data_IF_021095706989
#
_entry.id   IF_021095706989
#
_cell.length_a   1.000
_cell.length_b   1.000
_cell.length_c   1.000
_cell.angle_alpha   90.00
_cell.angle_beta   90.00
_cell.angle_gamma   90.00
#
_symmetry.space_group_name_H-M   'P 1'
#
loop_
_entity.id
_entity.type
_entity.pdbx_description
1 polymer ?
#
# COMPACT_ATOMS: atom_id res chain seq x y z
N UNK A 1 -1.30 -41.52 0.32
CA UNK A 1 -1.75 -41.21 0.05
C UNK A 1 -3.16 -40.01 0.96
N UNK A 2 -2.50 -38.93 1.77
CA UNK A 2 -3.51 -38.37 2.74
C UNK A 2 -4.09 -37.02 2.00
N UNK A 3 -4.93 -37.12 1.53
CA UNK A 3 -6.04 -35.98 0.85
C UNK A 3 -7.00 -35.54 1.65
N UNK A 4 -6.21 -34.36 2.83
CA UNK A 4 -7.25 -33.44 2.98
C UNK A 4 -6.73 -32.67 4.48
N UNK A 5 -5.91 -32.02 4.12
CA UNK A 5 -5.47 -30.53 4.97
C UNK A 5 -6.79 -30.18 4.36
N UNK A 6 -8.13 -29.62 5.18
CA UNK A 6 -8.72 -28.29 4.62
C UNK A 6 -7.46 -26.97 4.69
N UNK A 7 -7.71 -26.10 4.17
CA UNK A 7 -7.31 -24.88 3.67
C UNK A 7 -8.13 -24.20 4.84
N UNK A 8 -7.51 -23.23 5.60
CA UNK A 8 -7.66 -22.58 6.76
C UNK A 8 -8.82 -21.89 6.18
N UNK A 9 -10.11 -21.66 6.94
CA UNK A 9 -11.01 -20.27 6.90
C UNK A 9 -10.51 -19.54 7.15
N UNK A 10 -10.62 -17.93 6.05
CA UNK A 10 -9.60 -16.64 5.91
C UNK A 10 -10.25 -15.64 6.50
N UNK A 11 -10.87 -14.66 6.91
CA UNK A 11 -11.45 -13.41 7.03
C UNK A 11 -10.37 -12.34 6.80
N UNK A 12 -10.82 -11.50 5.88
CA UNK A 12 -10.04 -10.32 5.59
C UNK A 12 -10.74 -9.17 5.94
N UNK A 13 -9.94 -8.38 7.17
CA UNK A 13 -11.19 -7.36 7.69
C UNK A 13 -10.23 -5.62 6.96
N UNK A 14 -11.27 -5.24 5.85
CA UNK A 14 -10.91 -4.42 5.44
C UNK A 14 -10.50 -4.51 3.76
N UNK A 15 -11.41 -4.10 2.82
CA UNK A 15 -11.39 -3.97 1.31
C UNK A 15 -10.28 -2.80 0.65
N UNK A 16 -9.85 -2.10 1.14
CA UNK A 16 -9.33 -1.26 0.58
C UNK A 16 -8.15 -2.40 -0.88
N UNK A 17 -7.14 -1.44 -1.05
CA UNK A 17 -6.08 -1.86 -1.98
C UNK A 17 -5.52 -3.20 -2.19
N UNK A 18 -5.18 -3.62 -1.05
CA UNK A 18 -4.33 -4.50 -0.03
C UNK A 18 -5.96 -5.57 -0.27
N UNK A 19 -6.53 -4.98 1.03
CA UNK A 19 -7.67 -6.01 1.06
C UNK A 19 -8.42 -6.58 -0.43
N UNK A 20 -8.75 -5.65 -0.93
CA UNK A 20 -9.39 -6.98 -2.33
C UNK A 20 -8.06 -7.53 -3.20
N UNK A 21 -7.00 -7.19 -3.05
CA UNK A 21 -6.15 -7.93 -3.90
C UNK A 21 -6.03 -9.25 -3.13
N UNK A 22 -6.12 -9.38 -1.72
CA UNK A 22 -5.26 -10.57 -1.03
C UNK A 22 -6.42 -11.43 -1.10
N UNK A 23 -7.91 -10.78 -1.06
CA UNK A 23 -9.10 -11.21 -0.79
C UNK A 23 -9.86 -12.05 -2.40
N UNK A 24 -9.32 -11.70 -3.29
CA UNK A 24 -9.03 -12.08 -5.04
C UNK A 24 -8.37 -13.11 -5.41
N UNK A 25 -7.15 -13.38 -4.99
CA UNK A 25 -5.72 -14.14 -5.23
C UNK A 25 -6.84 -15.39 -4.24
N UNK A 26 -6.87 -15.20 -2.82
CA UNK A 26 -6.99 -16.24 -2.09
C UNK A 26 -7.99 -17.22 -2.65
N UNK A 27 -9.35 -16.64 -3.03
CA UNK A 27 -10.22 -17.04 -3.57
C UNK A 27 -9.82 -17.96 -4.69
N UNK A 28 -9.24 -17.31 -5.40
CA UNK A 28 -9.19 -18.13 -7.20
C UNK A 28 -7.88 -18.96 -6.95
N UNK A 29 -7.45 -18.63 -5.37
CA UNK A 29 -6.21 -19.96 -4.84
C UNK A 29 -7.40 -21.07 -4.15
N UNK A 30 -8.27 -20.68 -3.98
CA UNK A 30 -9.72 -22.03 -3.62
C UNK A 30 -9.70 -21.68 -2.08
N UNK A 31 -9.22 -20.99 -1.28
CA UNK A 31 -9.43 -20.71 0.00
C UNK A 31 -11.03 -19.85 0.02
N UNK A 32 -11.48 -20.45 1.23
CA UNK A 32 -12.45 -19.62 1.90
C UNK A 32 -12.64 -18.62 2.74
N UNK A 33 -12.95 -17.58 1.81
CA UNK A 33 -12.89 -16.09 2.39
C UNK A 33 -14.14 -15.50 2.68
N UNK A 34 -14.51 -14.92 3.75
CA UNK A 34 -15.12 -13.97 4.11
C UNK A 34 -14.26 -12.77 4.68
N UNK A 35 -15.55 -11.36 4.17
CA UNK A 35 -14.85 -10.27 4.19
C UNK A 35 -16.00 -9.10 5.19
N UNK A 36 -14.74 -8.88 6.27
CA UNK A 36 -15.26 -8.29 7.39
C UNK A 36 -14.83 -6.74 7.06
N UNK A 37 -16.13 -6.09 7.09
CA UNK A 37 -16.80 -4.27 6.56
C UNK A 37 -17.94 -3.80 7.21
N UNK A 38 -17.57 -2.66 7.69
CA UNK A 38 -18.66 -1.94 8.49
C UNK A 38 -19.75 -1.59 7.48
N UNK A 39 -21.08 -1.83 7.94
CA UNK A 39 -22.24 -1.95 7.11
C UNK A 39 -22.10 -0.66 6.61
N UNK A 40 -23.29 -0.65 5.61
CA UNK A 40 -23.67 0.62 4.57
C UNK A 40 -21.87 1.24 4.03
N UNK A 41 -20.96 0.90 4.01
CA UNK A 41 -20.12 1.36 3.26
C UNK A 41 -19.47 0.99 2.01
N UNK A 42 -18.96 2.01 1.18
CA UNK A 42 -18.75 1.77 -0.12
C UNK A 42 -17.77 0.45 -0.88
N UNK A 43 -17.13 0.18 0.11
CA UNK A 43 -15.96 -1.07 0.44
C UNK A 43 -16.88 -2.70 0.43
N UNK A 44 -18.49 -2.43 1.24
CA UNK A 44 -18.91 -3.39 1.21
C UNK A 44 -19.26 -4.09 -0.26
N UNK A 45 -20.60 -2.48 -0.76
CA UNK A 45 -20.93 -2.77 -2.36
C UNK A 45 -19.68 -3.36 -3.32
N UNK A 46 -18.83 -2.97 -3.18
CA UNK A 46 -17.57 -3.15 -3.90
C UNK A 46 -17.44 -4.69 -3.90
N UNK A 47 -16.86 -5.23 -2.49
CA UNK A 47 -16.89 -6.44 -2.21
C UNK A 47 -18.24 -7.75 -2.43
N UNK A 48 -19.34 -7.12 -2.27
CA UNK A 48 -20.64 -7.89 -2.71
C UNK A 48 -20.66 -7.84 -3.98
N UNK A 49 -20.47 -7.15 -5.15
CA UNK A 49 -19.75 -6.97 -6.49
C UNK A 49 -18.72 -7.76 -7.17
N UNK A 50 -18.20 -7.69 -6.39
CA UNK A 50 -16.61 -8.90 -6.55
C UNK A 50 -17.10 -10.43 -6.15
N UNK A 51 -18.41 -10.83 -5.48
CA UNK A 51 -19.27 -11.61 -5.36
C UNK A 51 -18.79 -12.27 -3.48
N UNK A 52 -17.55 -11.81 -2.86
CA UNK A 52 -17.34 -11.95 -1.54
C UNK A 52 -19.05 -12.04 -0.59
N UNK A 53 -19.36 -12.94 0.03
CA UNK A 53 -19.69 -12.98 1.60
C UNK A 53 -18.82 -11.68 2.18
N UNK A 54 -19.69 -10.79 2.46
CA UNK A 54 -19.34 -9.50 3.49
C UNK A 54 -20.22 -10.15 4.87
N UNK A 55 -19.72 -9.88 5.94
CA UNK A 55 -20.04 -9.49 7.55
C UNK A 55 -19.33 -8.56 8.16
N UNK A 56 -20.33 -7.94 9.27
CA UNK A 56 -19.29 -7.09 10.21
C UNK A 56 -17.99 -7.61 10.69
N UNK A 57 -17.39 -6.99 10.82
CA UNK A 57 -15.70 -7.82 11.14
C UNK A 57 -15.80 -8.58 12.36
N UNK A 58 -17.04 -8.47 13.85
CA UNK A 58 -17.30 -9.08 14.66
C UNK A 58 -16.93 -10.54 14.23
N UNK A 59 -18.27 -10.38 13.33
CA UNK A 59 -19.00 -11.59 12.45
C UNK A 59 -17.62 -12.61 11.69
N UNK A 60 -17.13 -11.66 10.85
CA UNK A 60 -15.96 -12.14 10.69
C UNK A 60 -15.21 -13.10 11.11
N UNK A 61 -14.44 -12.86 12.09
CA UNK A 61 -13.87 -13.48 12.53
C UNK A 61 -13.83 -14.35 13.74
N UNK A 62 -15.32 -14.51 14.06
CA UNK A 62 -15.53 -15.71 15.35
C UNK A 62 -15.41 -16.80 14.58
N UNK A 63 -15.28 -17.13 13.48
CA UNK A 63 -15.18 -18.69 12.77
C UNK A 63 -13.89 -18.69 12.07
N UNK A 64 -12.95 -18.08 11.75
CA UNK A 64 -11.76 -17.52 11.12
C UNK A 64 -10.22 -18.36 11.61
N UNK A 65 -10.16 -19.49 11.08
CA UNK A 65 -8.49 -19.61 11.37
C UNK A 65 -7.51 -18.64 11.70
N UNK A 66 -7.57 -17.84 10.18
CA UNK A 66 -7.08 -17.25 10.20
C UNK A 66 -7.76 -15.50 10.07
N UNK A 67 -7.20 -14.89 10.75
CA UNK A 67 -7.55 -13.12 10.33
C UNK A 67 -6.53 -12.46 9.76
N UNK A 68 -6.79 -11.64 8.63
CA UNK A 68 -5.98 -11.12 8.19
C UNK A 68 -6.72 -9.79 8.13
N UNK A 69 -5.61 -8.49 8.74
CA UNK A 69 -5.84 -7.19 9.13
C UNK A 69 -5.46 -6.24 8.13
N UNK A 70 -6.54 -5.70 7.08
CA UNK A 70 -5.70 -5.09 5.66
C UNK A 70 -6.68 -3.25 5.95
N UNK A 71 -6.38 -3.54 7.12
CA UNK A 71 -7.22 -1.78 7.23
C UNK A 71 -6.18 -0.70 7.15
N UNK A 72 -6.24 0.98 7.33
CA UNK A 72 -5.30 1.61 7.76
C UNK A 72 -4.55 1.30 8.81
N UNK A 73 -3.49 1.61 8.53
CA UNK A 73 -2.42 1.15 10.04
C UNK A 73 -3.50 2.03 11.23
N UNK A 74 -3.51 3.39 11.06
CA UNK A 74 -4.26 4.30 12.39
C UNK A 74 -5.45 3.96 12.63
N UNK A 75 -5.91 3.12 11.70
CA UNK A 75 -7.54 2.28 12.77
C UNK A 75 -6.79 1.14 12.84
N UNK A 76 -5.99 0.32 12.66
CA UNK A 76 -6.26 -0.91 13.49
C UNK A 76 -5.77 -0.97 15.24
N UNK A 77 -5.33 -0.22 15.85
CA UNK A 77 -5.06 -0.27 16.71
C UNK A 77 -6.86 -0.41 17.58
N UNK A 78 -7.47 0.38 17.42
CA UNK A 78 -8.70 0.80 18.07
C UNK A 78 -9.75 -0.54 17.35
N UNK A 79 -9.32 -0.92 16.48
CA UNK A 79 -9.97 -1.88 15.61
C UNK A 79 -10.13 -3.47 16.13
N UNK A 80 -8.51 -3.37 16.70
CA UNK A 80 -8.08 -4.88 17.26
C UNK A 80 -8.85 -4.45 18.74
N UNK A 81 -8.70 -3.89 19.61
CA UNK A 81 -9.06 -4.13 20.72
C UNK A 81 -11.12 -3.79 21.10
N UNK A 82 -11.03 -3.04 20.17
CA UNK A 82 -13.08 -2.94 20.41
C UNK A 82 -13.32 -3.96 19.76
N UNK A 83 -13.26 -4.96 18.88
CA UNK A 83 -13.89 -5.63 17.67
C UNK A 83 -13.08 -7.03 17.63
N UNK A 84 -11.75 -6.52 17.28
CA UNK A 84 -11.19 -8.33 16.86
C UNK A 84 -10.84 -9.10 18.30
N UNK A 85 -10.32 -8.63 19.13
CA UNK A 85 -9.63 -9.18 20.11
C UNK A 85 -10.75 -10.49 20.63
N UNK A 86 -11.74 -9.24 20.81
CA UNK A 86 -13.04 -9.99 21.75
C UNK A 86 -13.75 -11.17 20.94
N UNK A 87 -13.10 -11.00 19.61
CA UNK A 87 -14.33 -11.73 18.85
C UNK A 87 -13.86 -13.03 18.12
N UNK A 88 -12.24 -12.64 17.87
CA UNK A 88 -11.24 -13.77 17.11
C UNK A 88 -11.14 -14.90 18.02
N UNK A 89 -11.08 -15.98 17.28
CA UNK A 89 -11.59 -17.85 17.92
C UNK A 89 -9.64 -18.09 18.86
N UNK A 90 -10.17 -18.48 19.88
CA UNK A 90 -9.16 -18.88 20.32
C UNK A 90 -7.54 -19.59 20.00
N UNK A 91 -6.59 -19.82 19.60
CA UNK A 91 -5.60 -19.94 18.95
C UNK A 91 -5.32 -20.21 17.51
N UNK A 92 -6.41 -18.54 17.03
CA UNK A 92 -6.52 -18.71 15.85
C UNK A 92 -5.05 -17.59 15.40
N UNK A 93 -4.84 -17.65 13.94
CA UNK A 93 -3.99 -16.89 13.32
C UNK A 93 -4.49 -15.45 12.91
N UNK A 94 -3.68 -14.74 13.37
CA UNK A 94 -3.41 -12.85 13.50
C UNK A 94 -2.18 -12.83 12.18
N UNK A 95 -2.88 -12.19 11.26
CA UNK A 95 -1.72 -11.68 10.17
C UNK A 95 -1.94 -10.23 9.95
N UNK A 96 -0.58 -9.77 9.78
CA UNK A 96 -0.65 -8.20 9.17
C UNK A 96 -0.01 -8.07 7.81
N UNK A 97 -0.21 -7.52 6.81
CA UNK A 97 0.69 -6.94 5.79
C UNK A 97 1.13 -5.79 5.85
N UNK A 98 1.59 -5.59 7.37
CA UNK A 98 2.53 -4.09 7.17
C UNK A 98 2.90 -4.62 8.71
N UNK A 99 4.01 -3.93 9.28
CA UNK A 99 4.30 -4.21 10.65
C UNK A 99 4.09 -3.56 11.71
N UNK A 100 3.58 -1.98 11.40
CA UNK A 100 3.72 -0.75 12.05
C UNK A 100 2.97 -0.96 13.55
N UNK A 101 1.60 -1.41 13.88
CA UNK A 101 1.28 -1.69 15.02
C UNK A 101 1.40 -2.85 16.27
N UNK A 102 2.14 -3.73 15.06
CA UNK A 102 2.57 -4.56 16.46
C UNK A 102 4.12 -3.71 16.63
N UNK A 103 4.81 -3.71 15.86
CA UNK A 103 6.42 -3.31 16.40
C UNK A 103 6.34 -1.86 17.35
N UNK A 104 5.69 -0.91 16.43
CA UNK A 104 5.60 0.27 17.52
C UNK A 104 4.58 -0.12 18.71
N UNK A 105 4.06 -1.15 19.17
CA UNK A 105 3.79 -1.81 20.29
C UNK A 105 2.31 -0.74 20.41
N UNK A 106 1.46 -0.38 19.39
CA UNK A 106 -0.07 0.01 19.04
C UNK A 106 -0.76 -0.85 19.72
N UNK A 107 -0.44 -2.58 18.69
CA UNK A 107 -1.38 -3.84 19.30
C UNK A 107 -0.67 -4.81 20.00
N UNK A 108 -0.96 -5.00 21.17
CA UNK A 108 -0.21 -5.99 21.93
C UNK A 108 -1.59 -7.28 21.69
N UNK A 109 -0.72 -8.36 20.77
CA UNK A 109 -1.33 -9.91 20.22
C UNK A 109 -2.17 -10.53 21.78
N UNK A 110 -2.79 -10.47 21.89
CA UNK A 110 -3.30 -11.50 22.59
C UNK A 110 -2.41 -13.09 22.97
N UNK A 111 -1.72 -13.44 23.73
CA UNK A 111 -1.19 -14.11 23.95
C UNK A 111 -1.00 -16.00 23.46
N UNK A 112 -2.58 -16.04 23.25
CA UNK A 112 -2.91 -17.27 22.80
C UNK A 112 -2.77 -17.52 21.31
N UNK A 113 -2.56 -16.63 20.65
CA UNK A 113 -2.95 -16.35 19.02
C UNK A 113 -1.40 -16.47 18.33
N UNK A 114 -1.73 -17.03 16.76
CA UNK A 114 -0.32 -16.96 16.18
C UNK A 114 -0.06 -15.70 15.84
N UNK A 115 0.47 -15.07 15.34
CA UNK A 115 0.53 -13.19 14.71
C UNK A 115 2.08 -13.36 14.37
N UNK A 116 1.83 -13.24 12.50
CA UNK A 116 2.60 -13.19 11.22
C UNK A 116 2.35 -12.45 10.85
N UNK A 117 3.34 -11.72 9.71
CA UNK A 117 3.12 -10.94 8.73
C UNK A 117 3.65 -11.46 7.41
N UNK A 118 2.79 -10.88 6.27
CA UNK A 118 2.76 -11.27 4.67
C UNK A 118 2.23 -10.60 3.94
N UNK A 119 3.89 -9.56 3.64
CA UNK A 119 3.83 -7.99 2.72
C UNK A 119 4.09 -8.45 1.59
N UNK A 120 3.79 -8.53 0.67
CA UNK A 120 3.60 -8.01 -0.67
C UNK A 120 4.53 -6.49 -0.83
N UNK A 121 5.46 -6.91 -1.76
CA UNK A 121 6.42 -5.55 -1.56
C UNK A 121 5.80 -5.08 -3.15
N UNK A 122 4.67 -4.37 -2.65
CA UNK A 122 4.01 -3.69 -3.97
C UNK A 122 2.49 -2.75 -3.98
N UNK A 123 2.35 -2.06 -4.52
CA UNK A 123 0.48 -1.53 -4.06
C UNK A 123 -0.43 -2.42 -4.50
N UNK A 124 -1.41 -2.97 -3.73
CA UNK A 124 -2.51 -3.89 -3.62
C UNK A 124 -3.00 -4.12 -5.09
N UNK A 125 -3.65 -3.05 -6.16
CA UNK A 125 -3.81 -2.79 -7.39
C UNK A 125 -2.78 -4.02 -8.60
N UNK A 126 -1.09 -3.79 -8.17
CA UNK A 126 -0.63 -4.37 -8.83
C UNK A 126 -0.64 -5.74 -8.69
N UNK A 127 -0.49 -6.19 -7.38
CA UNK A 127 -0.48 -7.22 -6.69
C UNK A 127 -1.87 -8.56 -7.49
N UNK A 128 -2.79 -7.51 -7.41
CA UNK A 128 -3.62 -8.36 -8.20
C UNK A 128 -3.29 -8.64 -9.68
N UNK A 129 -2.96 -7.47 -10.27
CA UNK A 129 -2.54 -7.68 -11.90
C UNK A 129 -2.02 -8.68 -12.12
N UNK A 130 -0.50 -8.38 -11.51
CA UNK A 130 0.53 -9.40 -11.39
C UNK A 130 0.15 -11.23 -11.35
N UNK A 131 -0.92 -11.07 -10.27
CA UNK A 131 -1.35 -12.46 -10.07
C UNK A 131 -2.56 -13.41 -11.03
N UNK A 132 -3.09 -12.12 -11.54
CA UNK A 132 -4.59 -12.49 -12.87
C UNK A 132 -3.28 -12.75 -14.62
N UNK A 133 -2.07 -12.48 -14.54
CA UNK A 133 -0.81 -12.76 -16.04
C UNK A 133 -0.08 -14.05 -15.20
N UNK A 134 -0.55 -14.39 -13.98
CA UNK A 134 0.16 -15.86 -13.74
C UNK A 134 1.76 -15.82 -13.18
N UNK A 135 2.03 -14.19 -12.94
CA UNK A 135 2.97 -14.08 -12.13
C UNK A 135 2.80 -13.56 -10.48
N UNK A 136 3.26 -13.15 -9.77
CA UNK A 136 3.51 -12.90 -8.30
C UNK A 136 4.09 -11.66 -7.75
N UNK A 137 3.63 -10.68 -6.90
CA UNK A 137 4.70 -9.64 -6.47
C UNK A 137 5.64 -10.27 -5.40
N UNK A 138 6.88 -9.98 -5.88
CA UNK A 138 7.70 -10.86 -4.17
C UNK A 138 7.30 -10.29 -2.62
N UNK A 139 7.24 -10.84 -1.97
CA UNK A 139 6.75 -10.82 -1.13
C UNK A 139 7.69 -11.27 0.75
N UNK A 140 7.37 -10.41 1.13
CA UNK A 140 8.56 -11.09 3.04
C UNK A 140 7.20 -11.49 3.33
N UNK A 141 7.69 -12.45 4.63
CA UNK A 141 6.81 -12.61 5.34
C UNK A 141 7.57 -13.22 6.88
N UNK A 142 6.72 -12.67 8.16
CA UNK A 142 7.41 -12.74 9.47
C UNK A 142 6.56 -13.57 10.46
N UNK A 143 7.22 -14.24 11.31
CA UNK A 143 6.61 -14.67 12.34
C UNK A 143 7.01 -14.04 13.63
N UNK A 144 5.94 -13.19 14.48
CA UNK A 144 6.14 -12.33 15.90
C UNK A 144 5.89 -13.59 16.62
N UNK A 145 5.39 -14.15 17.26
CA UNK A 145 4.35 -15.06 18.04
C UNK A 145 3.89 -16.42 17.15
N UNK A 146 4.25 -17.43 17.79
CA UNK A 146 4.07 -18.96 17.01
C UNK A 146 3.35 -19.82 18.61
N UNK A 147 2.23 -19.59 18.84
CA UNK A 147 2.14 -20.52 19.70
C UNK A 147 1.12 -21.49 19.83
N UNK A 148 1.16 -22.17 18.32
CA UNK A 148 0.69 -23.32 17.87
C UNK A 148 1.62 -24.47 17.22
N UNK A 149 2.53 -23.78 17.06
CA UNK A 149 3.90 -24.46 16.44
C UNK A 149 3.50 -24.26 14.58
N UNK A 150 3.09 -24.08 14.18
CA UNK A 150 2.46 -23.71 12.40
C UNK A 150 2.14 -22.37 12.51
N UNK A 151 2.47 -21.37 12.85
CA UNK A 151 3.01 -19.76 12.73
C UNK A 151 3.57 -19.63 11.16
N UNK A 152 4.50 -20.33 10.93
CA UNK A 152 5.37 -19.91 9.59
C UNK A 152 4.71 -20.88 8.62
N UNK A 153 3.65 -21.77 8.80
CA UNK A 153 2.88 -22.57 7.93
C UNK A 153 1.80 -22.16 7.64
N UNK A 154 1.23 -21.05 8.65
CA UNK A 154 -0.13 -20.21 7.89
C UNK A 154 0.59 -18.85 7.30
N UNK A 155 1.72 -18.12 7.38
CA UNK A 155 2.47 -17.40 6.66
C UNK A 155 2.63 -17.70 5.59
N UNK A 156 3.26 -19.29 4.90
CA UNK A 156 3.60 -19.74 3.97
C UNK A 156 2.35 -19.68 2.84
N UNK A 157 1.50 -20.29 3.66
CA UNK A 157 -0.38 -21.03 3.02
C UNK A 157 -0.64 -19.92 2.45
N UNK A 158 -0.32 -18.93 3.47
CA UNK A 158 -1.19 -17.15 2.83
C UNK A 158 -0.43 -16.57 1.71
N UNK A 159 1.13 -16.74 1.69
CA UNK A 159 1.92 -15.93 0.82
C UNK A 159 1.84 -16.81 -0.38
N UNK A 160 1.14 -18.10 -0.26
CA UNK A 160 1.64 -18.52 -1.40
C UNK A 160 -0.08 -18.55 -2.16
N UNK A 161 -1.02 -18.43 -1.37
CA UNK A 161 -2.60 -18.22 -1.88
C UNK A 161 -2.51 -16.94 -2.50
N UNK A 162 -1.57 -15.77 -2.32
CA UNK A 162 -1.88 -14.48 -2.66
C UNK A 162 -1.00 -14.03 -4.08
N UNK A 163 -0.18 -15.21 -4.14
CA UNK A 163 1.06 -15.42 -5.42
C UNK A 163 2.17 -15.52 -5.36
N UNK A 164 2.28 -14.69 -4.16
CA UNK A 164 4.01 -14.33 -3.27
C UNK A 164 4.88 -15.11 -3.13
N UNK A 165 4.45 -16.54 -3.09
CA UNK A 165 5.30 -17.68 -2.57
C UNK A 165 5.70 -17.93 -4.28
N UNK A 166 5.15 -17.62 -5.60
CA UNK A 166 6.32 -17.86 -6.64
C UNK A 166 7.12 -17.01 -7.14
N UNK A 167 7.68 -16.34 -6.18
CA UNK A 167 9.25 -16.07 -6.65
C UNK A 167 10.07 -16.11 -5.06
N UNK A 168 9.73 -17.13 -4.31
CA UNK A 168 10.52 -17.51 -2.91
C UNK A 168 10.09 -16.38 -2.06
N UNK A 169 9.30 -16.68 -1.29
CA UNK A 169 8.74 -15.91 -0.01
C UNK A 169 10.18 -15.25 0.73
N UNK A 170 10.83 -13.91 1.39
CA UNK A 170 11.55 -13.95 1.96
C UNK A 170 11.52 -14.02 3.47
N UNK A 171 11.99 -14.78 4.12
CA UNK A 171 11.93 -14.76 6.09
C UNK A 171 12.68 -12.84 6.43
N UNK A 172 11.90 -12.66 6.95
CA UNK A 172 11.94 -11.21 7.84
C UNK A 172 11.46 -11.35 9.07
N UNK A 173 11.63 -10.20 10.07
CA UNK A 173 11.41 -9.50 11.03
C UNK A 173 9.82 -8.76 11.08
N UNK A 174 8.99 -8.34 11.82
CA UNK A 174 8.11 -7.48 11.98
C UNK A 174 9.29 -6.31 12.10
N UNK A 175 10.21 -5.72 13.35
CA UNK A 175 10.75 -4.69 12.65
C UNK A 175 11.33 -4.72 11.64
N UNK A 176 12.14 -5.48 10.97
CA UNK A 176 13.30 -5.50 9.39
C UNK A 176 12.03 -4.56 8.45
N UNK A 177 10.45 -5.35 8.14
CA UNK A 177 9.81 -5.25 7.56
C UNK A 177 9.31 -4.03 7.50
N UNK A 178 8.92 -3.47 9.03
CA UNK A 178 8.75 -2.34 9.37
C UNK A 178 9.30 -1.14 9.10
N UNK A 179 10.39 -1.05 9.18
CA UNK A 179 11.63 0.36 9.12
C UNK A 179 12.24 0.36 7.60
N UNK A 180 12.50 -1.33 7.20
CA UNK A 180 12.53 -1.10 5.81
C UNK A 180 11.42 -0.40 4.52
N UNK A 181 10.43 -0.93 5.31
CA UNK A 181 9.26 -0.39 4.28
C UNK A 181 8.94 0.79 3.93
N UNK A 182 8.69 1.65 5.56
CA UNK A 182 8.98 2.74 5.93
C UNK A 182 9.72 3.82 5.22
N UNK A 183 11.25 3.14 5.07
CA UNK A 183 12.13 3.78 5.05
C UNK A 183 11.95 4.26 3.16
N UNK A 184 12.02 2.67 2.45
CA UNK A 184 11.81 2.50 1.03
C UNK A 184 10.83 3.84 0.31
N UNK A 185 9.52 3.57 1.19
CA UNK A 185 8.43 4.57 0.80
C UNK A 185 8.89 6.10 0.98
N UNK A 186 9.42 6.82 2.37
CA UNK A 186 9.63 7.88 2.14
C UNK A 186 11.04 8.59 1.70
N UNK A 187 12.19 7.54 1.22
CA UNK A 187 13.54 7.88 1.11
C UNK A 187 13.49 8.23 -0.38
N UNK A 188 13.18 6.99 -1.09
CA UNK A 188 12.53 6.72 -2.29
C UNK A 188 11.54 6.73 -3.04
N UNK A 189 10.92 5.96 -3.04
CA UNK A 189 9.46 5.22 -3.79
C UNK A 189 8.58 6.05 -3.57
N UNK A 190 8.13 7.06 -2.86
CA UNK A 190 7.12 7.90 -2.75
C UNK A 190 7.82 9.71 -2.79
N UNK A 191 8.56 9.32 -1.46
CA UNK A 191 8.81 11.12 -0.95
C UNK A 191 9.75 11.28 -2.39
N UNK A 192 11.19 10.65 -2.60
CA UNK A 192 12.25 10.73 -3.25
C UNK A 192 11.98 11.16 -4.17
N UNK A 193 10.93 9.76 -5.38
CA UNK A 193 11.08 10.09 -6.23
C UNK A 193 9.77 11.32 -7.14
N UNK A 194 8.85 11.21 -5.83
CA UNK A 194 8.08 12.82 -6.24
C UNK A 194 8.71 13.82 -6.52
N UNK A 195 9.38 14.13 -5.88
CA UNK A 195 10.38 15.50 -5.29
C UNK A 195 11.36 15.94 -5.92
N UNK A 196 12.31 14.02 -6.97
CA UNK A 196 13.12 14.37 -7.72
C UNK A 196 12.41 14.87 -8.97
N UNK A 197 11.29 14.25 -9.24
CA UNK A 197 10.62 14.71 -10.31
C UNK A 197 10.20 15.92 -10.64
N UNK A 198 9.74 16.53 -9.45
CA UNK A 198 9.02 17.56 -9.27
C UNK A 198 9.91 18.66 -9.40
N UNK A 199 11.46 18.59 -8.90
CA UNK A 199 12.38 19.53 -8.82
C UNK A 199 12.74 19.58 -10.29
N UNK A 200 13.05 18.64 -10.98
CA UNK A 200 13.63 18.61 -12.31
C UNK A 200 12.44 19.03 -13.56
N UNK A 201 11.35 18.75 -13.52
CA UNK A 201 10.16 19.79 -13.94
C UNK A 201 10.20 20.98 -13.65
N UNK A 202 10.43 21.86 -12.49
CA UNK A 202 10.53 22.91 -12.23
C UNK A 202 11.84 24.13 -12.91
N UNK A 203 13.24 22.99 -12.65
CA UNK A 203 14.14 23.48 -13.37
C UNK A 203 13.70 23.92 -14.62
N UNK A 204 13.47 22.95 -15.30
CA UNK A 204 13.01 23.23 -16.86
C UNK A 204 12.14 24.01 -16.89
N UNK A 205 10.82 24.17 -16.28
CA UNK A 205 9.74 25.37 -16.79
C UNK A 205 10.38 26.50 -16.14
N UNK A 206 11.36 26.80 -15.39
CA UNK A 206 11.49 28.32 -14.98
C UNK A 206 12.84 28.40 -15.52
N UNK A 207 13.57 27.94 -16.61
CA UNK A 207 14.43 28.40 -17.46
C UNK A 207 13.94 28.42 -18.70
N UNK A 208 12.53 28.38 -18.96
CA UNK A 208 11.41 28.67 -20.30
C UNK A 208 11.11 27.83 -21.36
N UNK A 209 11.48 26.35 -20.79
CA UNK A 209 11.20 25.10 -21.52
C UNK A 209 10.11 24.95 -21.92
N UNK A 210 9.17 24.40 -22.61
CA UNK A 210 7.49 24.09 -22.63
C UNK A 210 7.75 23.00 -21.35
N UNK A 211 6.15 22.99 -20.67
CA UNK A 211 5.94 22.51 -19.61
C UNK A 211 5.67 20.93 -20.15
N UNK A 212 4.85 20.59 -21.16
CA UNK A 212 4.73 19.75 -21.73
C UNK A 212 6.06 18.95 -22.47
N UNK A 213 7.15 19.68 -22.78
CA UNK A 213 8.20 18.57 -23.17
C UNK A 213 9.30 18.29 -21.76
N UNK A 214 9.03 19.56 -20.85
CA UNK A 214 9.51 19.00 -19.37
C UNK A 214 8.74 17.47 -18.35
N UNK A 215 7.39 17.92 -19.06
CA UNK A 215 6.81 16.43 -18.50
C UNK A 215 7.08 15.26 -18.71
N UNK A 216 7.43 15.12 -20.58
CA UNK A 216 8.09 14.02 -20.87
C UNK A 216 9.39 13.80 -20.52
N UNK A 217 10.24 14.20 -20.35
CA UNK A 217 11.40 14.17 -20.04
C UNK A 217 11.46 13.84 -18.59
N UNK A 218 10.94 14.15 -17.25
CA UNK A 218 11.64 14.23 -15.81
C UNK A 218 9.83 13.56 -15.30
N UNK A 219 9.30 13.20 -15.92
CA UNK A 219 8.50 12.01 -15.36
C UNK A 219 7.94 11.13 -16.60
N UNK A 220 7.69 11.10 -17.68
CA UNK A 220 6.97 10.34 -18.70
C UNK A 220 8.13 8.97 -18.79
N UNK A 221 9.36 9.52 -18.90
CA UNK A 221 10.39 8.37 -19.54
C UNK A 221 11.51 7.95 -18.41
N UNK A 222 10.88 8.15 -17.09
CA UNK A 222 11.20 7.88 -15.94
C UNK A 222 10.92 6.20 -16.18
N UNK A 223 9.75 6.07 -16.23
CA UNK A 223 9.17 4.52 -16.37
C UNK A 223 9.74 3.83 -17.24
N UNK A 224 10.36 3.94 -18.04
CA UNK A 224 11.42 3.54 -19.41
C UNK A 224 12.52 2.78 -18.65
N UNK A 225 13.06 3.17 -17.67
CA UNK A 225 14.02 3.62 -17.14
C UNK A 225 14.12 2.84 -15.92
N UNK A 226 12.90 2.96 -15.21
CA UNK A 226 13.00 2.03 -13.94
C UNK A 226 12.11 0.37 -14.69
N UNK A 227 11.82 0.66 -15.85
CA UNK A 227 11.58 -0.82 -16.04
C UNK A 227 13.17 -1.36 -16.90
N UNK A 228 14.20 -0.82 -17.24
CA UNK A 228 15.62 -1.63 -17.55
C UNK A 228 16.04 -1.88 -15.81
N UNK A 229 15.47 -1.13 -15.28
CA UNK A 229 16.25 -1.35 -13.48
C UNK A 229 15.56 -2.38 -13.17
N UNK A 230 14.30 -2.66 -13.56
CA UNK A 230 13.39 -3.69 -12.89
C UNK A 230 13.95 -4.74 -13.71
N UNK A 231 13.86 -4.93 -14.97
CA UNK A 231 14.67 -5.88 -15.83
C UNK A 231 16.42 -6.35 -15.57
N UNK A 232 16.81 -6.11 -15.08
CA UNK A 232 17.88 -6.57 -15.23
C UNK A 232 19.13 -5.44 -14.51
N UNK A 233 18.69 -4.37 -14.01
CA UNK A 233 19.29 -3.63 -13.24
C UNK A 233 20.40 -2.90 -13.84
N UNK A 234 20.72 -1.36 -12.86
CA UNK A 234 21.68 -1.09 -13.51
C UNK A 234 22.64 -1.03 -14.88
N UNK A 235 22.88 -2.20 -15.03
CA UNK A 235 23.71 -2.81 -16.11
C UNK A 235 22.91 -2.95 -17.14
N UNK A 236 21.60 -3.25 -17.18
CA UNK A 236 20.76 -3.04 -18.22
C UNK A 236 20.40 -2.11 -19.11
N UNK A 237 19.74 -0.78 -17.94
CA UNK A 237 20.03 0.32 -18.08
C UNK A 237 21.22 0.78 -18.84
N UNK A 238 22.78 0.29 -18.57
CA UNK A 238 23.45 1.05 -19.11
C UNK A 238 23.53 0.39 -20.56
N UNK A 239 23.18 -0.75 -21.00
CA UNK A 239 23.21 -1.25 -22.28
C UNK A 239 22.22 -1.06 -23.22
N UNK A 240 21.46 -0.16 -22.70
CA UNK A 240 20.11 0.13 -23.68
C UNK A 240 20.33 1.88 -23.94
N UNK A 241 20.61 2.97 -22.75
CA UNK A 241 20.95 4.06 -22.88
C UNK A 241 22.35 4.59 -24.18
N UNK A 242 22.38 5.55 -24.51
CA UNK A 242 23.33 6.21 -25.74
C UNK A 242 24.15 6.60 -24.25
N UNK A 243 25.37 6.47 -24.94
CA UNK A 243 27.47 6.83 -24.44
C UNK A 243 26.96 8.21 -23.34
N UNK A 244 25.95 9.19 -24.56
CA UNK A 244 25.70 10.37 -24.31
C UNK A 244 25.01 10.35 -22.23
N UNK A 245 24.14 9.87 -22.53
CA UNK A 245 23.14 9.33 -21.10
C UNK A 245 23.94 8.81 -20.07
N UNK A 246 25.06 8.04 -20.63
CA UNK A 246 25.82 7.73 -19.57
C UNK A 246 26.81 8.21 -19.20
N UNK A 247 27.46 8.91 -19.77
CA UNK A 247 28.10 9.94 -19.34
C UNK A 247 28.00 10.87 -18.51
N UNK A 248 26.25 11.39 -18.80
CA UNK A 248 25.47 12.19 -18.02
C UNK A 248 25.35 12.23 -16.75
N UNK A 249 24.61 10.60 -16.85
CA UNK A 249 24.13 9.91 -15.16
C UNK A 249 25.54 9.98 -14.57
N UNK A 250 26.74 9.18 -14.89
CA UNK A 250 28.07 8.85 -13.48
C UNK A 250 28.01 10.32 -13.17
N UNK A 251 28.27 11.52 -14.38
CA UNK A 251 29.30 12.65 -14.04
C UNK A 251 28.33 13.41 -13.25
N UNK A 252 26.76 13.43 -13.33
CA UNK A 252 25.76 14.64 -12.55
C UNK A 252 25.39 13.80 -11.71
N UNK A 253 24.68 12.66 -11.93
CA UNK A 253 24.24 11.73 -10.55
C UNK A 253 24.68 12.13 -9.42
N UNK A 254 26.05 12.38 -9.17
CA UNK A 254 26.46 12.19 -7.75
C UNK A 254 26.29 13.99 -7.09
N UNK A 255 26.17 14.71 -8.00
CA UNK A 255 25.92 15.81 -7.90
C UNK A 255 24.20 16.52 -7.59
N UNK A 256 23.29 15.46 -7.57
CA UNK A 256 22.00 15.71 -7.23
C UNK A 256 21.59 14.41 -6.05
N UNK A 257 22.52 13.46 -6.23
CA UNK A 257 22.20 12.63 -4.77
C UNK A 257 23.70 12.61 -4.86
N UNK A 258 24.06 13.00 -3.28
CA UNK A 258 25.63 13.62 -2.56
C UNK A 258 25.40 12.66 -1.38
N UNK A 259 26.38 13.03 -1.20
CA UNK A 259 26.57 12.72 0.45
C UNK A 259 25.63 13.30 1.71
N UNK A 260 25.49 14.44 1.50
CA UNK A 260 24.09 15.38 1.93
C UNK A 260 22.98 14.87 1.81
N UNK A 261 22.76 14.24 0.61
CA UNK A 261 21.18 13.46 0.31
C UNK A 261 21.54 12.11 0.99
N UNK A 262 22.32 11.74 1.12
CA UNK A 262 22.73 10.10 1.79
C UNK A 262 22.61 10.66 3.56
N UNK A 263 22.54 11.39 3.76
CA UNK A 263 22.76 11.71 5.54
C UNK A 263 21.74 11.99 5.60
N UNK A 264 20.26 12.85 4.79
CA UNK A 264 19.46 13.41 5.21
C UNK A 264 18.56 11.35 5.31
N UNK A 265 19.05 10.88 4.28
CA UNK A 265 18.38 9.24 4.36
C UNK A 265 18.75 8.81 5.46
N UNK A 266 20.03 8.49 6.00
CA UNK A 266 20.41 8.19 7.60
C UNK A 266 19.48 8.80 8.66
N UNK A 267 19.07 10.01 8.77
CA UNK A 267 18.25 11.14 9.98
C UNK A 267 17.20 10.20 9.73
N UNK A 268 16.19 10.34 8.29
CA UNK A 268 14.77 9.77 8.12
C UNK A 268 15.14 7.75 8.50
N UNK A 269 15.79 7.28 8.40
CA UNK A 269 15.74 5.79 8.68
C UNK A 269 16.13 5.88 10.52
N UNK A 270 17.11 6.81 11.14
CA UNK A 270 17.11 7.08 12.39
C UNK A 270 15.55 7.64 13.17
N UNK A 271 14.86 8.77 12.67
CA UNK A 271 13.37 8.81 12.87
C UNK A 271 12.40 7.56 12.73
N UNK A 272 12.41 6.72 12.11
CA UNK A 272 11.99 5.16 11.46
C UNK A 272 12.39 4.71 12.88
N UNK A 273 13.48 4.63 13.29
CA UNK A 273 13.92 3.45 13.68
C UNK A 273 13.74 3.75 15.84
N UNK A 274 13.65 5.24 16.04
CA UNK A 274 13.15 5.33 17.17
C UNK A 274 12.35 5.98 17.49
N UNK A 275 11.22 5.44 16.22
CA UNK A 275 9.87 5.85 16.33
C UNK A 275 9.44 7.09 16.41
N UNK A 276 10.26 8.14 16.09
CA UNK A 276 9.99 9.52 15.70
C UNK A 276 8.48 9.60 15.04
N UNK A 277 8.86 9.12 13.65
CA UNK A 277 8.14 9.45 12.65
C UNK A 277 6.64 8.26 13.30
N UNK A 278 6.74 7.35 13.85
CA UNK A 278 5.52 6.74 14.31
C UNK A 278 4.41 7.78 14.91
N UNK A 279 5.01 8.27 16.04
CA UNK A 279 4.62 9.31 17.17
C UNK A 279 4.31 10.42 16.23
N UNK A 280 4.81 11.28 15.11
CA UNK A 280 4.66 11.93 14.07
C UNK A 280 2.82 11.62 13.77
N UNK A 281 3.01 10.69 12.87
CA UNK A 281 1.84 9.96 12.20
C UNK A 281 0.71 10.04 12.46
N UNK A 282 1.22 9.25 13.74
CA UNK A 282 -0.16 8.70 14.84
C UNK A 282 -0.97 10.51 15.84
N UNK A 283 -0.06 11.27 15.63
CA UNK A 283 -0.66 12.38 16.50
C UNK A 283 -1.26 13.10 15.56
N UNK A 284 -0.43 13.49 14.28
CA UNK A 284 -1.39 13.98 13.22
C UNK A 284 -2.25 13.42 12.77
N UNK A 285 -2.93 12.14 12.76
CA UNK A 285 -4.29 11.00 12.71
C UNK A 285 -5.14 11.73 13.94
N UNK A 286 -4.97 11.21 14.84
CA UNK A 286 -5.63 11.93 16.08
C UNK A 286 -6.17 12.77 16.09
N UNK A 287 -4.91 14.01 15.57
CA UNK A 287 -5.79 15.61 15.01
C UNK A 287 -6.45 16.20 13.97
N UNK A 288 -6.88 15.03 13.42
CA UNK A 288 -7.83 15.15 11.93
C UNK A 288 -7.03 15.95 10.85
N UNK A 289 -6.11 15.48 10.60
CA UNK A 289 -5.02 15.14 9.64
C UNK A 289 -5.26 16.58 8.45
N UNK A 290 -5.03 17.51 9.16
CA UNK A 290 -4.94 18.82 8.85
C UNK A 290 -3.97 19.13 7.85
N UNK A 291 -2.75 18.80 8.73
CA UNK A 291 -1.32 19.09 7.60
C UNK A 291 -1.61 18.03 6.69
N UNK A 292 -1.33 16.60 6.72
CA UNK A 292 -1.39 16.01 5.35
C UNK A 292 -2.47 16.31 4.90
N UNK A 293 -3.59 16.54 4.97
CA UNK A 293 -4.62 16.92 3.87
C UNK A 293 -4.02 17.90 2.73
N UNK A 294 -3.46 19.23 3.57
CA UNK A 294 -2.74 20.10 2.76
C UNK A 294 -1.34 19.71 2.05
N UNK A 295 -0.76 19.09 2.79
CA UNK A 295 0.55 18.72 2.11
C UNK A 295 0.13 17.79 0.45
N UNK A 296 -0.49 16.77 1.01
CA UNK A 296 -1.47 16.55 0.18
C UNK A 296 -1.77 17.26 -1.02
N UNK A 297 -2.59 18.09 -1.03
CA UNK A 297 -3.56 18.91 -1.79
C UNK A 297 -2.53 19.68 -2.49
N UNK A 298 -1.61 20.45 -1.95
CA UNK A 298 -0.45 21.27 -2.44
C UNK A 298 0.74 20.00 -3.66
N UNK A 299 0.83 18.79 -3.35
CA UNK A 299 1.33 17.67 -4.19
C UNK A 299 0.21 17.81 -5.42
N UNK A 300 -1.20 17.34 -5.34
CA UNK A 300 -2.41 17.25 -6.28
C UNK A 300 -2.49 18.70 -7.34
N UNK A 301 -2.00 19.93 -6.82
CA UNK A 301 -2.35 21.04 -7.54
C UNK A 301 -1.05 21.31 -7.80
N UNK A 302 0.23 20.84 -7.53
CA UNK A 302 1.01 21.39 -8.39
C UNK A 302 0.90 21.40 -9.93
N UNK A 303 2.06 22.51 -10.86
CA UNK A 303 1.29 22.49 -12.40
C UNK A 303 1.63 21.21 -12.73
N UNK A 304 2.75 20.11 -12.48
CA UNK A 304 3.04 18.95 -13.69
C UNK A 304 2.02 18.37 -13.52
N UNK A 305 1.11 18.43 -12.54
CA UNK A 305 -0.41 17.24 -12.90
C UNK A 305 -1.51 17.48 -13.77
N UNK A 306 -1.53 19.02 -13.55
CA UNK A 306 -2.63 19.49 -14.74
C UNK A 306 -1.72 19.59 -16.18
N UNK A 307 -1.02 19.29 -16.53
CA UNK A 307 0.14 19.35 -17.58
C UNK A 307 0.39 17.76 -17.97
N UNK A 308 0.20 17.16 -17.12
CA UNK A 308 0.17 15.30 -17.28
C UNK A 308 -1.20 14.90 -17.45
N UNK A 309 -2.19 15.30 -16.35
CA UNK A 309 -3.70 14.92 -16.80
C UNK A 309 -3.73 15.45 -18.54
N UNK A 310 -3.26 16.59 -19.41
CA UNK A 310 -3.75 16.91 -20.49
C UNK A 310 -2.97 16.00 -21.64
N UNK A 311 -1.65 15.32 -21.16
CA UNK A 311 -1.17 14.76 -21.96
C UNK A 311 -1.32 12.98 -21.67
N UNK A 312 -1.75 12.72 -20.77
CA UNK A 312 -2.34 11.41 -20.61
C UNK A 312 -3.21 11.06 -20.97
N UNK A 313 -4.67 11.97 -21.78
CA UNK A 313 -5.87 11.60 -21.77
C UNK A 313 -5.39 11.56 -23.50
N UNK A 314 -4.27 11.87 -24.14
CA UNK A 314 -4.18 11.63 -25.48
C UNK A 314 -3.54 10.28 -25.72
N UNK A 315 -3.03 9.71 -24.62
CA UNK A 315 -1.97 8.40 -24.62
C UNK A 315 -3.27 7.06 -24.66
N UNK A 316 -3.59 6.68 -25.77
CA UNK A 316 -4.69 5.78 -26.05
C UNK A 316 -4.06 3.85 -24.84
N UNK A 317 -2.98 3.91 -24.99
CA UNK A 317 -2.32 2.72 -24.23
C UNK A 317 -2.82 2.65 -22.84
N UNK A 318 -2.69 4.00 -22.31
CA UNK A 318 -3.03 4.41 -20.88
C UNK A 318 -4.43 3.62 -20.50
N UNK A 319 -5.56 4.32 -21.01
CA UNK A 319 -6.89 4.02 -21.42
C UNK A 319 -7.24 2.75 -21.46
N UNK A 320 -6.48 1.80 -21.61
CA UNK A 320 -6.66 0.21 -21.37
C UNK A 320 -5.97 -0.51 -20.78
N UNK A 321 -5.48 0.38 -19.86
CA UNK A 321 -4.94 -0.30 -18.57
C UNK A 321 -5.96 -0.58 -17.56
N UNK A 322 -6.62 -1.27 -16.79
CA UNK A 322 -7.46 -1.52 -15.71
C UNK A 322 -7.33 0.05 -14.97
N UNK A 323 -8.16 0.42 -14.51
CA UNK A 323 -8.52 1.97 -14.04
C UNK A 323 -8.75 1.52 -12.85
N UNK A 324 -8.41 2.24 -11.41
CA UNK A 324 -8.21 1.55 -9.93
C UNK A 324 -9.48 2.56 -10.35
N UNK A 325 -10.71 1.81 -9.33
CA UNK A 325 -12.22 2.57 -8.91
C UNK A 325 -11.95 3.94 -7.98
N UNK A 326 -12.35 4.73 -9.05
CA UNK A 326 -11.82 6.25 -8.91
C UNK A 326 -13.31 6.19 -7.51
N UNK A 327 -12.90 7.15 -6.38
CA UNK A 327 -13.67 7.11 -4.75
C UNK A 327 -14.45 8.29 -5.65
N UNK A 328 -15.68 8.14 -5.94
CA UNK A 328 -17.00 9.19 -5.80
C UNK A 328 -16.83 10.47 -4.90
N UNK A 329 -16.48 11.47 -5.80
CA UNK A 329 -16.53 13.12 -4.91
C UNK A 329 -17.64 12.63 -3.50
N UNK A 330 -17.18 13.26 -3.04
CA UNK A 330 -18.01 14.03 -1.62
C UNK A 330 -19.38 14.41 -1.91
N UNK A 331 -20.52 13.90 -2.22
CA UNK A 331 -21.54 15.04 -2.34
C UNK A 331 -21.80 15.51 -0.78
N UNK A 332 -21.29 16.08 -0.26
CA UNK A 332 -21.48 17.62 0.80
C UNK A 332 -21.82 18.66 1.10
N UNK A 333 -23.13 18.81 -0.11
CA UNK A 333 -23.65 20.45 -0.24
C UNK A 333 -25.36 19.86 0.51
N UNK A 334 -25.08 19.73 1.86
CA UNK A 334 -26.87 19.93 2.54
C UNK A 334 -27.03 21.37 2.25
N UNK A 335 -27.74 21.57 1.77
CA UNK A 335 -29.52 21.67 2.16
C UNK A 335 -29.78 22.79 2.70
N UNK A 336 -29.34 24.39 3.01
CA UNK A 336 -29.83 24.73 3.25
C UNK A 336 -30.38 25.95 3.07
N UNK A 337 -31.89 25.96 2.41
CA UNK A 337 -33.27 26.79 1.97
C UNK A 337 -34.43 26.37 2.38
N UNK A 338 -34.83 25.52 3.13
CA UNK A 338 -36.28 25.80 2.91
C UNK A 338 -36.90 25.43 4.77
N UNK A 339 -36.62 26.75 5.41
CA UNK A 339 -37.43 26.93 6.85
C UNK A 339 -37.37 28.63 6.66
N UNK A 340 -38.21 29.28 5.76
CA UNK A 340 -39.32 30.60 6.40
C UNK A 340 -39.78 30.89 5.35
N UNK A 341 -40.87 30.47 5.43
CA UNK A 341 -42.53 31.16 5.46
C UNK A 341 -43.66 30.07 5.58
N UNK A 342 -43.96 30.18 6.94
CA UNK A 342 -44.95 30.11 7.69
C UNK A 342 -45.31 31.21 8.78
N UNK A 343 -45.50 32.61 7.63
CA UNK A 343 -46.34 33.80 8.72
C UNK A 343 -47.04 34.97 7.74
N UNK A 344 -48.18 33.91 7.14
CA UNK A 344 -49.10 35.15 6.72
C UNK A 344 -50.20 34.46 5.71
N UNK A 345 -51.37 34.75 6.06
CA UNK A 345 -53.19 34.94 5.93
C UNK A 345 -53.04 33.52 6.17
#
# INVERSE_FOLDING_TARGET
MTTSSSRPRIAIVGYGSQGRAHALNLRDSGFDVTIGLRPGGPTEIKAKADGFTVKTPAEAVAGAELVAVLTPDMVQAQLYTDVIEPNIAQGACLLFAHGFNVHYGQITPRADLDVVLVAPKGPGALVRREYEIGRGVPSVYAVYQDKSGKAEQFALTYCGGIGGARQNAIKTTFKEETETDLFGEQAVLCGGATKLVQAGWETLVEAGYQPEVAYYECLHELKLIVDLFYEGGITRMHEFISETAQYGALTRGPYIVDEHTKAQMKKVLTEIQDGTFARQWIAEYKAGNANYKAMKQADLDHPIEATGKKLRAAMAWLSTAPQPATQPASATAANTAAKTEQAAA
#
